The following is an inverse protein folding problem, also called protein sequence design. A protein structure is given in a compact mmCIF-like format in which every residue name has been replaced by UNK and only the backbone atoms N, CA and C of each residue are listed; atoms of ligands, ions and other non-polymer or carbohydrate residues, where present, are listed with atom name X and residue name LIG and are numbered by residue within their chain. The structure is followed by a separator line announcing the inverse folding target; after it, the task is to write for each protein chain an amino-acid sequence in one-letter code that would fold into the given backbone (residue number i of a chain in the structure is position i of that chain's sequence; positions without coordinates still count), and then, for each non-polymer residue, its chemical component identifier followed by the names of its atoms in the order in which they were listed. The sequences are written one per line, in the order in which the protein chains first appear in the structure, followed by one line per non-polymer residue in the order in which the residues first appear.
data_IF_257159244459
#
_entry.id   IF_257159244459
#
_cell.length_a   1.000
_cell.length_b   1.000
_cell.length_c   1.000
_cell.angle_alpha   90.00
_cell.angle_beta   90.00
_cell.angle_gamma   90.00
#
_symmetry.space_group_name_H-M   'P 1'
#
loop_
_entity.id
_entity.type
_entity.pdbx_description
1 polymer ?
#
# COMPACT_ATOMS: atom_id res chain seq x y z
N UNK A 1 5.38 -17.67 3.30
CA UNK A 1 4.00 -17.10 3.36
C UNK A 1 2.78 -18.13 2.94
N UNK A 2 1.79 -18.23 3.95
CA UNK A 2 0.99 -18.68 4.36
C UNK A 2 -0.29 -18.23 3.54
N UNK A 3 -1.12 -19.58 2.37
CA UNK A 3 -2.35 -19.48 1.80
C UNK A 3 -3.07 -18.02 2.10
N UNK A 4 -3.31 -18.13 3.13
CA UNK A 4 -4.54 -17.39 3.61
C UNK A 4 -3.93 -15.94 3.85
N UNK A 5 -2.88 -15.54 3.85
CA UNK A 5 -2.16 -13.82 3.92
C UNK A 5 -2.07 -13.60 1.95
N UNK A 6 -1.96 -14.84 0.89
CA UNK A 6 -2.07 -14.35 -0.14
C UNK A 6 -3.40 -14.29 -0.79
N UNK A 7 -4.77 -14.99 -0.23
CA UNK A 7 -6.21 -15.06 -0.30
C UNK A 7 -6.42 -13.06 0.14
N UNK A 8 -6.22 -12.86 1.61
CA UNK A 8 -6.40 -11.32 2.37
C UNK A 8 -5.95 -10.54 1.40
N UNK A 9 -4.28 -10.31 1.18
CA UNK A 9 -3.79 -9.43 0.09
C UNK A 9 -4.77 -9.34 -1.40
N UNK A 10 -5.00 -10.64 -2.30
CA UNK A 10 -5.06 -10.48 -3.32
C UNK A 10 -6.89 -9.70 -2.65
N UNK A 11 -7.94 -10.23 -2.88
CA UNK A 11 -8.92 -9.81 -2.33
C UNK A 11 -9.24 -8.76 -1.59
N UNK A 12 -9.01 -8.41 -0.16
CA UNK A 12 -9.08 -7.17 0.82
C UNK A 12 -8.29 -6.19 0.25
N UNK A 13 -7.02 -6.48 0.07
CA UNK A 13 -5.85 -5.65 -0.47
C UNK A 13 -5.89 -5.24 -1.85
N UNK A 14 -6.41 -6.15 -2.54
CA UNK A 14 -6.08 -6.13 -4.18
C UNK A 14 -7.28 -5.28 -4.93
N UNK A 15 -8.66 -6.55 -4.66
CA UNK A 15 -9.52 -6.08 -5.22
C UNK A 15 -10.72 -5.40 -4.59
N UNK A 16 -10.84 -4.69 -3.63
CA UNK A 16 -11.61 -4.28 -2.65
C UNK A 16 -11.00 -2.60 -2.89
N UNK A 17 -9.55 -2.53 -3.19
CA UNK A 17 -9.16 -1.57 -3.23
C UNK A 17 -9.54 -0.84 -4.60
N UNK A 18 -9.75 -2.00 -5.65
CA UNK A 18 -9.74 -1.47 -7.17
C UNK A 18 -11.52 -0.90 -7.40
N UNK A 19 -12.39 -1.57 -6.66
CA UNK A 19 -13.68 -1.21 -6.19
C UNK A 19 -13.98 0.10 -5.89
N UNK A 20 -12.79 0.37 -4.59
CA UNK A 20 -13.04 1.84 -4.02
C UNK A 20 -12.56 3.13 -4.94
N UNK A 21 -11.62 2.61 -5.74
CA UNK A 21 -11.19 3.41 -6.80
C UNK A 21 -11.96 3.90 -7.89
N UNK A 22 -12.74 2.55 -8.14
CA UNK A 22 -13.85 3.21 -8.93
C UNK A 22 -15.01 3.97 -8.69
N UNK A 23 -15.32 3.79 -7.12
CA UNK A 23 -15.96 4.66 -6.47
C UNK A 23 -15.80 5.97 -6.44
N UNK A 24 -14.15 6.33 -5.95
CA UNK A 24 -13.68 7.27 -6.21
C UNK A 24 -13.67 8.53 -7.57
N UNK A 25 -13.81 7.88 -8.53
CA UNK A 25 -13.83 8.00 -9.84
C UNK A 25 -15.48 8.72 -9.84
N UNK A 26 -16.55 7.96 -9.81
CA UNK A 26 -17.73 8.64 -9.63
C UNK A 26 -18.06 9.31 -8.79
N UNK A 27 -16.87 10.33 -7.97
CA UNK A 27 -17.06 11.26 -6.53
C UNK A 27 -15.64 12.27 -7.83
N UNK A 28 -15.24 12.11 -8.92
CA UNK A 28 -14.60 13.10 -9.23
C UNK A 28 -13.44 13.13 -8.37
N UNK A 29 -12.91 12.17 -7.61
CA UNK A 29 -11.96 12.66 -6.53
C UNK A 29 -10.52 11.71 -7.55
N UNK A 30 -9.87 12.17 -8.63
CA UNK A 30 -8.61 11.72 -9.32
C UNK A 30 -7.44 11.05 -8.48
N UNK A 31 -7.04 12.02 -6.92
CA UNK A 31 -6.48 11.91 -6.30
C UNK A 31 -6.78 9.97 -6.04
N UNK A 32 -7.79 10.07 -5.27
CA UNK A 32 -8.28 8.56 -4.67
C UNK A 32 -8.43 7.05 -5.95
N UNK A 33 -9.03 7.76 -7.26
CA UNK A 33 -9.09 7.10 -8.00
C UNK A 33 -7.35 6.02 -8.30
N UNK A 34 -6.73 7.32 -8.60
CA UNK A 34 -5.35 6.44 -8.99
C UNK A 34 -5.01 6.01 -8.22
N UNK A 35 -4.82 6.46 -6.20
CA UNK A 35 -4.16 6.12 -5.31
C UNK A 35 -4.96 4.51 -5.34
N UNK A 36 -6.26 4.22 -4.95
CA UNK A 36 -6.89 3.05 -4.87
C UNK A 36 -6.91 1.90 -5.70
N UNK A 37 -7.21 2.41 -7.40
CA UNK A 37 -6.78 1.49 -8.16
C UNK A 37 -5.49 1.07 -8.60
N UNK A 38 -4.64 1.67 -8.30
CA UNK A 38 -2.92 1.22 -8.52
C UNK A 38 -2.91 0.55 -7.11
N UNK A 39 -2.54 0.81 -6.08
CA UNK A 39 -2.59 0.12 -5.20
C UNK A 39 -3.11 -1.50 -4.94
N UNK A 40 -4.40 -1.29 -5.40
CA UNK A 40 -5.15 -2.67 -5.73
C UNK A 40 -4.94 -3.39 -6.54
N UNK A 41 -4.14 -2.78 -7.75
CA UNK A 41 -3.44 -3.90 -8.81
C UNK A 41 -1.93 -3.91 -8.41
N UNK A 42 -1.08 -2.92 -7.59
CA UNK A 42 0.16 -3.40 -6.84
C UNK A 42 -0.66 -4.87 -6.29
N UNK A 43 -1.31 -4.87 -5.47
CA UNK A 43 -1.12 -6.39 -4.64
C UNK A 43 -2.04 -7.45 -4.99
N UNK A 44 -2.29 -7.04 -6.48
CA UNK A 44 -2.80 -8.18 -7.08
C UNK A 44 -1.59 -8.68 -7.97
N UNK A 45 -0.83 -7.81 -8.47
CA UNK A 45 0.47 -8.22 -8.91
C UNK A 45 1.65 -8.67 -8.57
N UNK A 46 1.96 -8.32 -7.00
CA UNK A 46 2.25 -9.00 -6.06
C UNK A 46 2.23 -10.19 -5.78
N UNK A 47 1.00 -10.46 -5.33
CA UNK A 47 0.51 -12.07 -5.03
C UNK A 47 0.74 -12.60 -6.21
N UNK A 48 0.53 -12.14 -7.46
CA UNK A 48 0.58 -12.97 -8.53
C UNK A 48 2.26 -13.08 -9.08
N UNK A 49 3.57 -12.55 -8.41
CA UNK A 49 4.72 -12.95 -8.76
C UNK A 49 4.92 -13.94 -7.17
N UNK A 50 4.30 -14.19 -6.71
CA UNK A 50 4.73 -15.48 -5.50
C UNK A 50 3.70 -16.52 -5.62
N UNK A 51 2.24 -16.78 -6.13
CA UNK A 51 1.70 -17.88 -6.39
C UNK A 51 1.79 -18.34 -7.53
N UNK A 52 2.19 -17.51 -8.95
CA UNK A 52 2.55 -18.20 -10.12
C UNK A 52 3.34 -19.20 -10.27
N UNK A 53 4.30 -18.51 -9.86
CA UNK A 53 5.75 -19.66 -9.45
C UNK A 53 5.51 -20.69 -8.59
N UNK A 54 4.95 -20.82 -7.13
CA UNK A 54 4.46 -22.14 -6.95
C UNK A 54 3.64 -23.36 -7.26
N UNK A 55 2.44 -22.24 -8.26
CA UNK A 55 1.47 -23.18 -8.88
C UNK A 55 2.60 -23.88 -10.54
N UNK A 56 3.87 -23.35 -10.74
CA UNK A 56 4.93 -23.96 -11.73
C UNK A 56 4.26 -23.13 -12.92
N UNK A 57 3.40 -21.86 -13.17
CA UNK A 57 3.14 -21.07 -14.18
C UNK A 57 4.29 -20.03 -14.36
N UNK A 58 4.97 -19.88 -13.73
CA UNK A 58 6.04 -18.67 -14.25
C UNK A 58 7.38 -19.37 -13.30
N UNK A 59 8.69 -18.68 -13.87
CA UNK A 59 9.70 -18.81 -12.87
C UNK A 59 9.87 -18.14 -11.47
N UNK A 60 10.14 -18.44 -11.06
CA UNK A 60 10.71 -17.48 -9.75
C UNK A 60 11.26 -15.80 -10.05
N UNK A 61 10.39 -14.54 -9.34
CA UNK A 61 11.08 -13.47 -9.77
C UNK A 61 12.73 -13.63 -9.19
N UNK A 62 13.80 -13.11 -10.00
CA UNK A 62 14.76 -12.72 -9.19
C UNK A 62 14.81 -12.04 -8.17
N UNK A 63 15.40 -11.65 -6.89
CA UNK A 63 15.56 -10.64 -6.11
C UNK A 63 15.81 -9.42 -6.51
N UNK A 64 16.65 -9.09 -7.94
CA UNK A 64 16.60 -7.69 -8.49
C UNK A 64 15.22 -7.59 -8.76
N UNK A 65 14.58 -8.03 -9.51
CA UNK A 65 13.25 -7.72 -10.11
C UNK A 65 12.08 -7.82 -9.43
N UNK A 66 12.03 -8.08 -7.77
CA UNK A 66 11.42 -7.87 -6.97
C UNK A 66 11.62 -6.50 -6.24
N UNK A 67 13.05 -6.60 -6.24
CA UNK A 67 13.76 -4.90 -5.39
C UNK A 67 13.33 -3.64 -6.63
N UNK A 68 13.34 -4.25 -7.92
CA UNK A 68 12.86 -2.85 -8.77
C UNK A 68 11.36 -2.48 -9.09
N UNK A 69 11.04 -3.70 -8.67
CA UNK A 69 9.29 -3.61 -8.87
C UNK A 69 9.20 -2.42 -7.29
N UNK A 70 9.44 -3.09 -6.23
CA UNK A 70 9.18 -2.24 -5.01
C UNK A 70 10.02 -1.25 -4.82
N UNK A 71 11.05 -0.51 -5.69
CA UNK A 71 11.76 0.76 -6.41
C UNK A 71 10.52 1.98 -7.07
N UNK A 72 10.03 1.14 -8.04
CA UNK A 72 9.07 1.73 -8.90
C UNK A 72 7.54 2.14 -8.07
N UNK A 73 7.29 0.92 -7.43
CA UNK A 73 6.22 1.75 -6.21
C UNK A 73 6.59 2.32 -5.74
N UNK A 74 7.46 2.39 -4.72
CA UNK A 74 8.01 3.79 -4.02
C UNK A 74 8.32 5.30 -4.52
N UNK A 75 9.12 5.03 -6.27
CA UNK A 75 8.88 6.35 -6.76
C UNK A 75 7.24 6.97 -6.89
N UNK A 76 6.72 6.02 -7.40
CA UNK A 76 5.00 6.12 -7.41
C UNK A 76 4.46 6.72 -6.65
N UNK A 77 4.92 6.16 -5.03
CA UNK A 77 4.22 6.55 -3.97
C UNK A 77 4.81 7.92 -3.48
N UNK A 78 6.22 8.18 -3.45
CA UNK A 78 6.52 9.85 -3.16
C UNK A 78 6.03 10.74 -4.35
N UNK A 79 5.62 10.99 -5.72
CA UNK A 79 4.54 11.32 -6.20
C UNK A 79 3.30 11.95 -5.58
N UNK A 80 2.76 10.41 -5.30
CA UNK A 80 1.16 10.78 -4.73
C UNK A 80 1.54 11.22 -3.21
N UNK A 81 2.75 11.17 -3.06
CA UNK A 81 2.99 11.79 -1.06
C UNK A 81 3.07 13.67 -1.78
N UNK A 82 3.51 13.94 -2.81
CA UNK A 82 3.52 15.60 -2.92
C UNK A 82 1.76 15.54 -3.18
N UNK A 83 1.22 14.93 -4.01
CA UNK A 83 -0.15 15.37 -3.96
C UNK A 83 -1.06 15.22 -2.67
N UNK A 84 -0.81 14.44 -1.64
CA UNK A 84 -1.06 15.12 -0.13
C UNK A 84 -0.47 16.09 0.51
N UNK A 85 0.14 17.07 0.02
CA UNK A 85 0.58 18.45 0.84
C UNK A 85 -0.43 18.93 1.54
N UNK A 86 -1.97 19.52 0.60
CA UNK A 86 -3.03 19.61 0.86
C UNK A 86 -3.95 19.04 1.75
N UNK A 87 -3.97 17.77 2.01
CA UNK A 87 -4.73 17.05 2.60
C UNK A 87 -4.19 17.09 4.19
N UNK A 88 -5.22 16.05 4.57
CA UNK A 88 -5.26 16.03 6.12
C UNK A 88 -3.33 15.56 6.79
N UNK A 89 -3.31 15.81 7.85
CA UNK A 89 -1.81 15.63 7.93
C UNK A 89 -1.62 14.21 8.28
N UNK A 90 -2.78 13.32 8.64
CA UNK A 90 -3.07 11.81 9.12
C UNK A 90 -2.60 11.48 7.46
N UNK A 91 -3.42 11.71 6.25
CA UNK A 91 -3.21 11.16 4.88
C UNK A 91 -1.74 11.36 4.52
N UNK A 92 -0.91 12.70 4.59
CA UNK A 92 0.35 12.79 4.80
C UNK A 92 1.12 11.63 5.12
N UNK A 93 0.94 11.68 6.27
CA UNK A 93 1.63 10.65 7.06
C UNK A 93 1.64 9.53 6.82
N UNK A 94 0.82 8.41 6.30
CA UNK A 94 -0.01 6.95 5.33
C UNK A 94 1.21 7.08 4.75
N UNK A 95 1.25 8.17 3.54
CA UNK A 95 1.88 8.62 2.23
C UNK A 95 3.32 8.20 2.36
N UNK A 96 3.69 9.43 3.45
CA UNK A 96 5.28 9.38 3.18
C UNK A 96 5.57 8.25 4.37
N UNK A 97 5.44 7.47 5.36
CA UNK A 97 5.57 6.28 5.70
C UNK A 97 5.34 5.18 4.60
N UNK A 98 4.43 4.98 4.26
CA UNK A 98 4.23 3.89 2.93
C UNK A 98 5.27 4.23 1.93
N UNK A 99 6.17 5.76 1.57
CA UNK A 99 6.87 5.81 0.73
C UNK A 99 8.51 5.08 1.42
N UNK A 100 8.46 5.56 2.60
CA UNK A 100 9.84 4.62 3.33
C UNK A 100 9.71 3.42 3.73
N UNK A 101 8.51 2.50 3.32
CA UNK A 101 8.02 1.38 3.62
C UNK A 101 8.67 0.58 2.17
N UNK A 102 8.56 1.22 0.87
CA UNK A 102 8.98 0.84 -0.08
C UNK A 102 10.13 0.90 -0.38
N UNK A 103 10.79 1.62 0.32
CA UNK A 103 12.63 1.38 -0.18
C UNK A 103 13.02 0.75 1.36
N UNK A 104 13.00 0.69 2.08
CA UNK A 104 13.07 0.00 2.86
C UNK A 104 13.34 -1.62 2.52
N UNK A 105 11.50 -1.79 2.76
CA UNK A 105 11.77 -3.59 1.55
C UNK A 105 12.71 -3.61 0.34
N UNK A 106 12.90 -2.88 -0.54
CA UNK A 106 13.48 -2.79 -1.64
C UNK A 106 14.95 -3.06 -1.14
N UNK A 107 15.55 -2.01 -0.60
CA UNK A 107 16.94 -2.66 -0.35
C UNK A 107 17.48 -3.39 1.14
N UNK A 108 16.29 -3.68 1.52
CA UNK A 108 16.00 -5.19 2.42
C UNK A 108 16.19 -6.51 1.27
N UNK A 109 15.38 -6.44 0.64
CA UNK A 109 15.59 -7.75 -0.37
C UNK A 109 16.61 -7.40 -1.34
N UNK A 110 17.07 -6.11 -1.61
CA UNK A 110 18.53 -6.00 -2.79
C UNK A 110 20.00 -6.44 -2.18
N UNK A 111 20.05 -6.09 -0.62
CA UNK A 111 21.19 -6.38 0.18
C UNK A 111 21.05 -7.78 1.20
N UNK A 112 19.88 -8.04 0.49
CA UNK A 112 19.76 -9.64 1.41
C UNK A 112 19.31 -9.08 3.93
N UNK A 113 19.95 -7.76 3.74
CA UNK A 113 19.83 -7.79 5.36
C UNK A 113 18.39 -8.01 6.17
N UNK A 114 18.69 -9.27 6.50
CA UNK A 114 17.56 -9.61 7.92
C UNK A 114 17.01 -8.39 8.64
N UNK A 115 18.01 -7.23 9.19
CA UNK A 115 17.89 -6.20 10.12
C UNK A 115 17.21 -5.27 9.43
N UNK A 116 17.40 -5.09 8.26
CA UNK A 116 16.58 -4.20 6.84
C UNK A 116 14.98 -4.57 6.95
N UNK A 117 14.88 -5.70 6.53
CA UNK A 117 13.58 -6.37 6.34
C UNK A 117 12.76 -6.30 7.92
N UNK A 118 13.60 -6.27 8.86
CA UNK A 118 12.70 -5.76 10.34
C UNK A 118 12.41 -4.62 10.58
N UNK A 119 13.24 -3.85 10.00
CA UNK A 119 13.09 -1.96 10.36
C UNK A 119 11.46 -2.31 9.52
N UNK A 120 11.71 -2.78 8.01
CA UNK A 120 10.79 -2.45 7.07
C UNK A 120 9.52 -2.88 7.80
N UNK A 121 9.35 -4.17 8.15
CA UNK A 121 8.49 -4.87 8.51
C UNK A 121 7.26 -3.93 10.22
N UNK A 122 8.04 -3.49 10.53
CA UNK A 122 7.92 -2.24 12.01
C UNK A 122 7.17 -1.24 11.26
N UNK A 123 8.40 -0.48 10.27
CA UNK A 123 7.08 0.54 9.46
C UNK A 123 6.19 0.26 8.96
N UNK A 124 6.29 -0.95 8.59
CA UNK A 124 4.65 -1.16 7.77
C UNK A 124 3.64 -1.35 8.71
N UNK A 125 4.06 -1.91 10.11
CA UNK A 125 2.68 -1.63 10.98
C UNK A 125 2.35 -0.38 11.46
N UNK A 126 3.63 0.21 11.89
CA UNK A 126 3.55 2.14 11.76
C UNK A 126 2.36 2.63 10.54
N UNK A 127 2.50 2.15 9.42
CA UNK A 127 2.07 2.79 8.08
C UNK A 127 0.65 1.84 8.58
N UNK A 128 0.27 0.68 8.64
CA UNK A 128 -1.16 0.30 8.73
C UNK A 128 -1.90 0.98 10.09
N UNK A 129 -1.36 1.39 10.36
CA UNK A 129 -1.75 1.55 11.86
C UNK A 129 -2.41 3.09 11.47
N UNK A 130 -1.57 4.15 10.96
CA UNK A 130 -1.70 5.16 10.60
C UNK A 130 -3.18 5.30 9.80
N UNK A 131 -3.13 4.45 8.58
CA UNK A 131 -3.92 3.71 7.58
C UNK A 131 -5.05 3.90 8.43
N UNK A 132 -5.20 2.69 9.67
CA UNK A 132 -6.66 2.34 10.04
C UNK A 132 -6.77 3.47 11.12
N UNK A 133 -6.58 4.46 11.71
CA UNK A 133 -6.95 5.30 12.22
C UNK A 133 -7.55 6.29 11.16
N UNK A 134 -6.95 6.75 10.28
CA UNK A 134 -7.31 7.45 9.32
C UNK A 134 -8.65 7.25 8.66
N UNK A 135 -8.74 6.07 8.34
CA UNK A 135 -10.30 5.58 7.96
C UNK A 135 -11.25 5.35 9.36
N UNK A 136 -10.64 5.24 10.19
CA UNK A 136 -11.85 5.22 11.93
C UNK A 136 -12.12 6.62 11.71
N UNK A 137 -11.00 7.46 11.64
CA UNK A 137 -11.24 9.13 11.75
C UNK A 137 -12.90 9.89 11.07
N UNK A 138 -12.46 9.49 9.78
CA UNK A 138 -13.43 10.05 8.48
C UNK A 138 -14.27 8.69 8.67
N UNK A 139 -14.96 7.79 9.10
CA UNK A 139 -16.13 7.39 9.25
C UNK A 139 -16.98 8.12 10.89
N UNK A 140 -16.20 8.36 11.75
CA UNK A 140 -16.34 8.85 13.06
C UNK A 140 -16.96 10.04 12.98
N UNK A 141 -15.82 10.90 12.06
CA UNK A 141 -16.93 12.39 11.68
C UNK A 141 -17.41 12.66 10.94
N UNK A 142 -17.81 11.13 10.12
CA UNK A 142 -18.92 11.57 9.73
C UNK A 142 -20.10 11.55 9.71
N UNK A 143 -20.31 10.13 10.40
CA UNK A 143 -21.18 9.34 11.26
C UNK A 143 -21.75 10.22 12.41
N UNK A 144 -21.02 11.26 13.23
CA UNK A 144 -21.09 12.19 14.10
C UNK A 144 -21.09 13.63 13.65
N UNK A 145 -21.02 13.82 12.43
CA UNK A 145 -21.55 15.35 11.65
C UNK A 145 -20.32 15.99 12.51
N UNK A 146 -19.31 15.92 13.37
CA UNK A 146 -18.50 16.72 14.37
C UNK A 146 -17.04 16.17 13.91
N UNK A 147 -16.18 16.79 14.12
CA UNK A 147 -14.84 16.72 14.50
C UNK A 147 -14.68 15.61 15.81
N UNK A 148 -14.91 14.25 15.29
CA UNK A 148 -14.54 13.85 16.83
C UNK A 148 -13.09 13.16 16.76
N UNK A 149 -12.49 12.89 15.95
CA UNK A 149 -11.32 12.54 15.91
C UNK A 149 -10.30 13.37 14.92
N UNK A 150 -8.65 14.42 15.25
CA UNK A 150 -8.10 15.24 14.46
C UNK A 150 -7.86 13.90 12.99
N UNK A 151 -7.77 14.54 12.20
CA UNK A 151 -7.23 14.27 10.96
C UNK A 151 -6.13 15.59 10.53
#
# INVERSE_FOLDING_TARGET
MGSEMCIRDSFYGGLAQIIAGLLEAKNRNTFGTVAFTSYGLFWLSFVAMKVLPALGLAPEPSTAAVGAYLIAWGVFTALLTAGTFKSPRTLQLVFITLTILFFLLSIGDLTGSTKIRVIGGLEGILCGSLAIYLAAADILNEVYEKKTLPV
#
